data_IF_493709662937
#
_entry.id   IF_493709662937
#
_cell.length_a   1.000
_cell.length_b   1.000
_cell.length_c   1.000
_cell.angle_alpha   90.00
_cell.angle_beta   90.00
_cell.angle_gamma   90.00
#
_symmetry.space_group_name_H-M   'P 1'
#
loop_
_entity.id
_entity.type
_entity.pdbx_description
1 polymer ?
#
# COMPACT_ATOMS: atom_id res chain seq x y z
N UNK A 1 -1.03 12.81 42.62
CA UNK A 1 -1.95 13.13 41.71
C UNK A 1 -2.57 11.36 41.95
N UNK A 2 -3.84 11.78 42.13
CA UNK A 2 -5.02 10.31 42.59
C UNK A 2 -5.14 9.45 41.73
N UNK A 3 -4.60 8.43 41.47
CA UNK A 3 -4.86 7.47 40.56
C UNK A 3 -6.05 6.17 40.54
N UNK A 4 -7.09 6.30 40.77
CA UNK A 4 -8.19 5.40 40.57
C UNK A 4 -7.93 4.13 39.87
N UNK A 5 -8.00 2.99 40.68
CA UNK A 5 -7.87 1.87 40.23
C UNK A 5 -8.89 1.41 39.52
N UNK A 6 -9.52 0.41 38.77
CA UNK A 6 -10.88 0.00 37.94
C UNK A 6 -10.56 -0.87 38.65
N UNK A 7 -12.11 -1.47 39.07
CA UNK A 7 -12.49 -3.19 39.31
C UNK A 7 -12.60 -3.19 37.34
N UNK A 8 -11.99 -4.53 37.47
CA UNK A 8 -12.29 -5.11 36.08
C UNK A 8 -11.85 -6.42 36.02
N UNK A 9 -13.03 -7.96 35.32
CA UNK A 9 -13.20 -8.91 35.65
C UNK A 9 -11.39 -9.57 35.30
N UNK A 10 -10.90 -10.32 35.67
CA UNK A 10 -9.70 -10.95 35.63
C UNK A 10 -9.50 -11.28 34.46
N UNK A 11 -10.65 -11.98 33.87
CA UNK A 11 -10.38 -12.71 32.19
C UNK A 11 -10.35 -11.26 30.86
N UNK A 12 -10.79 -10.16 31.17
CA UNK A 12 -10.72 -9.53 30.90
C UNK A 12 -8.93 -8.82 30.07
N UNK A 13 -8.88 -8.64 28.94
CA UNK A 13 -7.80 -8.08 28.24
C UNK A 13 -6.98 -6.74 28.93
N UNK A 14 -7.90 -5.84 29.57
CA UNK A 14 -7.23 -4.65 29.88
C UNK A 14 -6.99 -5.53 31.57
N UNK A 15 -7.46 -6.17 32.29
CA UNK A 15 -7.24 -6.75 33.52
C UNK A 15 -5.74 -7.05 33.41
N UNK A 16 -4.74 -7.79 32.43
CA UNK A 16 -3.18 -7.94 32.32
C UNK A 16 -2.54 -6.22 32.55
N UNK A 17 -3.26 -5.53 31.83
CA UNK A 17 -2.14 -4.15 31.99
C UNK A 17 -2.23 -3.52 33.24
N UNK A 18 -2.75 -3.85 34.39
CA UNK A 18 -3.04 -3.28 35.29
C UNK A 18 -3.44 -1.44 35.40
N UNK A 19 -4.85 -1.48 34.56
CA UNK A 19 -5.32 0.03 34.08
C UNK A 19 -5.72 0.69 35.40
N UNK A 20 -5.65 1.72 35.43
CA UNK A 20 -5.72 2.77 35.79
C UNK A 20 -6.65 4.62 35.23
N UNK A 21 -7.13 5.16 36.14
CA UNK A 21 -7.87 6.43 35.37
C UNK A 21 -6.51 7.11 36.39
N UNK A 22 -6.22 8.31 35.41
CA UNK A 22 -5.71 9.45 35.93
C UNK A 22 -6.17 10.82 36.57
N UNK A 23 -5.79 11.71 36.79
CA UNK A 23 -6.21 12.83 36.97
C UNK A 23 -7.15 13.66 36.05
N UNK A 24 -6.88 13.82 34.72
CA UNK A 24 -7.77 13.57 33.70
C UNK A 24 -8.63 12.85 33.33
N UNK A 25 -9.25 11.79 33.80
CA UNK A 25 -10.24 10.95 33.58
C UNK A 25 -10.20 9.64 32.30
N UNK A 26 -8.41 9.79 31.90
CA UNK A 26 -7.42 9.32 30.98
C UNK A 26 -7.75 7.69 31.32
N UNK A 27 -7.78 6.67 30.49
CA UNK A 27 -7.43 5.33 31.22
C UNK A 27 -6.14 5.11 30.70
N UNK A 28 -5.45 4.71 31.35
CA UNK A 28 -3.88 4.10 30.93
C UNK A 28 -3.45 3.13 31.65
N UNK A 29 -1.77 2.91 31.19
CA UNK A 29 -1.32 1.01 31.06
C UNK A 29 -0.98 1.94 32.52
N UNK A 30 -0.55 0.94 33.81
CA UNK A 30 0.07 0.83 35.07
C UNK A 30 1.13 -0.81 34.70
N UNK A 31 1.27 -0.52 36.30
CA UNK A 31 2.74 -1.80 36.30
C UNK A 31 4.34 -1.28 35.93
N UNK A 32 4.49 -1.96 35.25
CA UNK A 32 6.30 -2.36 34.94
C UNK A 32 6.76 -1.37 34.82
N UNK A 33 6.72 -0.36 34.49
CA UNK A 33 7.54 0.85 34.00
C UNK A 33 7.59 1.94 35.23
N UNK A 34 6.64 1.81 36.39
CA UNK A 34 6.28 2.92 37.48
C UNK A 34 7.76 3.39 38.11
N UNK A 35 8.78 2.52 37.77
CA UNK A 35 9.80 2.68 38.51
C UNK A 35 11.04 3.52 37.64
N UNK A 36 10.76 3.55 36.51
CA UNK A 36 11.44 4.25 35.12
C UNK A 36 12.17 5.40 35.61
N UNK A 37 12.78 6.24 34.87
CA UNK A 37 13.36 7.22 34.76
C UNK A 37 12.88 7.94 32.90
N UNK A 38 11.69 7.72 33.25
CA UNK A 38 10.90 7.99 32.10
C UNK A 38 9.80 9.06 32.23
N UNK A 39 9.17 9.96 31.49
CA UNK A 39 7.96 10.90 31.21
C UNK A 39 6.57 9.92 31.85
N UNK A 40 5.87 10.42 32.16
CA UNK A 40 4.44 10.10 32.61
C UNK A 40 3.65 9.09 31.21
N UNK A 41 4.01 9.94 30.27
CA UNK A 41 3.36 9.11 28.98
C UNK A 41 3.72 7.99 28.83
N UNK A 42 5.54 7.92 28.52
CA UNK A 42 6.37 7.16 28.32
C UNK A 42 5.72 5.72 29.28
N UNK A 43 5.97 6.18 30.60
CA UNK A 43 5.69 4.90 31.45
C UNK A 43 3.91 4.58 32.05
N UNK A 44 3.46 5.50 31.68
CA UNK A 44 1.48 4.89 31.68
C UNK A 44 0.92 5.58 30.14
N UNK A 45 1.20 4.92 29.09
CA UNK A 45 0.84 4.82 27.93
C UNK A 45 -0.73 4.96 27.97
N UNK A 46 -1.81 6.20 27.60
CA UNK A 46 -3.20 5.78 26.59
C UNK A 46 -3.64 4.55 26.50
N UNK A 47 -4.48 4.09 27.21
CA UNK A 47 -5.12 3.16 26.55
C UNK A 47 -6.37 2.93 25.73
N UNK A 48 -5.86 2.77 24.14
CA UNK A 48 -7.41 3.19 22.85
C UNK A 48 -7.45 1.68 22.84
N UNK A 49 -9.09 1.94 22.28
CA UNK A 49 -9.76 0.41 22.37
C UNK A 49 -9.27 0.63 20.67
N UNK A 50 -9.53 -1.13 20.19
CA UNK A 50 -9.09 -1.44 18.82
C UNK A 50 -9.79 -0.80 17.48
N UNK A 51 -11.14 -0.84 18.10
CA UNK A 51 -12.27 -0.47 16.84
C UNK A 51 -13.48 0.76 16.89
N UNK A 52 -12.08 2.14 17.08
CA UNK A 52 -12.22 3.75 17.04
C UNK A 52 -11.26 4.13 15.94
N UNK A 53 -12.54 5.34 15.64
CA UNK A 53 -11.69 6.30 14.38
C UNK A 53 -10.52 6.81 14.73
N UNK A 54 -10.21 7.36 15.90
CA UNK A 54 -9.24 7.55 16.50
C UNK A 54 -8.03 6.96 16.57
N UNK A 55 -8.14 5.67 16.84
CA UNK A 55 -7.45 4.47 16.87
C UNK A 55 -6.66 4.48 15.56
N UNK A 56 -7.85 4.28 14.37
CA UNK A 56 -7.30 3.91 13.41
C UNK A 56 -6.37 5.07 12.34
N UNK A 57 -6.88 6.49 12.99
CA UNK A 57 -5.98 7.47 12.23
C UNK A 57 -4.75 7.40 13.27
N UNK A 58 -4.66 7.63 14.48
CA UNK A 58 -2.90 6.96 14.71
C UNK A 58 -2.61 6.09 14.37
N UNK A 59 -2.83 4.53 14.17
CA UNK A 59 -2.12 3.76 13.43
C UNK A 59 -2.01 4.10 12.03
N UNK A 60 -2.27 4.61 11.22
CA UNK A 60 -2.30 5.22 10.14
C UNK A 60 -0.86 6.14 9.79
N UNK A 61 -1.34 7.26 10.84
CA UNK A 61 -0.31 8.14 10.99
C UNK A 61 0.90 7.57 10.92
N UNK A 62 1.49 7.18 11.90
CA UNK A 62 2.54 6.10 12.40
C UNK A 62 3.15 5.13 11.55
N UNK A 63 1.91 4.53 10.89
CA UNK A 63 2.27 3.53 9.25
C UNK A 63 2.88 4.24 8.29
N UNK A 64 2.63 5.45 8.59
CA UNK A 64 3.10 6.70 6.54
C UNK A 64 4.36 7.31 7.94
N UNK A 65 4.37 7.21 8.96
CA UNK A 65 5.76 7.99 9.57
C UNK A 65 6.70 6.83 9.35
N UNK A 66 6.50 6.16 9.88
CA UNK A 66 7.43 4.50 9.87
C UNK A 66 7.88 4.51 8.08
N UNK A 67 7.62 5.27 7.20
CA UNK A 67 7.25 4.77 5.58
C UNK A 67 7.33 3.37 5.46
N UNK A 68 5.94 3.13 5.92
CA UNK A 68 5.63 1.64 5.87
C UNK A 68 6.41 0.07 5.95
N UNK A 69 7.67 0.54 7.34
CA UNK A 69 8.53 -0.71 7.68
C UNK A 69 8.07 -1.85 8.54
N UNK A 70 6.59 -1.88 8.13
CA UNK A 70 5.63 -2.82 8.76
C UNK A 70 5.54 -3.03 10.17
N UNK A 71 4.61 -4.27 10.91
CA UNK A 71 3.91 -3.99 11.66
C UNK A 71 4.73 -4.06 13.30
N UNK A 72 6.07 -4.53 13.31
CA UNK A 72 7.07 -4.52 14.43
C UNK A 72 7.40 -2.99 14.77
N UNK A 73 7.78 -2.02 14.02
CA UNK A 73 8.23 -1.07 13.76
C UNK A 73 6.96 -0.01 13.85
N UNK A 74 5.92 -0.35 13.41
CA UNK A 74 5.24 0.30 13.44
C UNK A 74 4.29 0.78 15.00
N UNK A 75 4.45 -0.44 15.88
CA UNK A 75 3.44 -0.95 17.07
C UNK A 75 4.44 -0.25 17.52
N UNK A 76 6.04 -0.39 17.68
CA UNK A 76 6.75 0.01 18.66
C UNK A 76 6.58 1.52 18.84
N UNK A 77 6.94 2.58 17.41
CA UNK A 77 6.66 3.59 17.41
C UNK A 77 5.37 4.17 18.32
N UNK A 78 4.20 3.59 18.31
CA UNK A 78 2.56 4.02 18.68
C UNK A 78 3.07 4.16 20.46
N UNK A 79 3.92 2.96 20.59
CA UNK A 79 4.15 2.80 21.61
C UNK A 79 4.78 3.59 22.47
N UNK A 80 5.59 3.77 21.48
CA UNK A 80 7.31 4.93 22.13
C UNK A 80 6.36 6.42 22.59
N UNK A 81 5.02 6.70 21.72
CA UNK A 81 4.82 7.81 21.75
C UNK A 81 4.05 8.20 22.56
N UNK A 82 3.47 6.80 23.45
CA UNK A 82 2.40 7.34 24.36
C UNK A 82 1.38 6.13 24.42
N UNK A 83 1.40 5.84 23.24
CA UNK A 83 -0.38 5.28 23.09
C UNK A 83 -0.13 3.52 23.25
N UNK A 84 -1.60 3.08 23.87
CA UNK A 84 -1.36 1.79 23.91
C UNK A 84 -2.57 1.08 23.55
N UNK A 85 -3.06 0.60 22.36
CA UNK A 85 -4.12 0.06 21.57
C UNK A 85 -4.37 -1.19 21.85
N UNK A 86 -5.35 -1.61 22.37
CA UNK A 86 -5.78 -3.45 22.56
C UNK A 86 -6.12 -3.64 21.57
N UNK A 87 -5.51 -4.84 21.44
CA UNK A 87 -5.13 -5.55 20.35
C UNK A 87 -4.44 -4.79 19.33
N UNK A 88 -3.52 -4.27 19.61
CA UNK A 88 -2.73 -3.14 18.21
C UNK A 88 -2.11 -3.96 17.72
N UNK A 89 -1.28 -4.99 17.51
CA UNK A 89 -0.65 -6.12 16.82
C UNK A 89 -2.13 -6.34 15.49
N UNK A 90 -3.28 -6.52 15.84
CA UNK A 90 -4.45 -6.91 14.69
C UNK A 90 -4.93 -5.46 14.08
N UNK A 91 -4.81 -4.33 14.73
CA UNK A 91 -4.63 -3.26 14.29
C UNK A 91 -4.58 -2.42 13.37
N UNK A 92 -2.32 -2.88 13.59
CA UNK A 92 -1.55 -2.24 13.02
C UNK A 92 -1.97 -3.52 11.34
N UNK A 93 -1.50 -4.39 11.91
CA UNK A 93 -2.32 -5.74 10.48
C UNK A 93 -2.79 -5.37 9.47
N UNK A 94 -4.31 -4.85 9.84
CA UNK A 94 -5.15 -4.83 9.28
C UNK A 94 -4.72 -2.92 8.33
N UNK A 95 -4.26 -2.52 9.30
CA UNK A 95 -3.94 -0.92 8.50
C UNK A 95 -2.70 -1.42 7.09
N UNK A 96 -2.14 -2.32 7.59
CA UNK A 96 -0.84 -2.59 6.82
C UNK A 96 -1.39 -3.16 5.29
N UNK A 97 -2.41 -4.18 5.72
CA UNK A 97 -3.15 -5.22 4.01
C UNK A 97 -3.77 -4.01 3.81
N UNK A 98 -4.68 -2.72 4.29
CA UNK A 98 -5.59 -1.81 3.95
C UNK A 98 -4.53 -1.09 2.97
N UNK A 99 -3.08 -0.80 3.29
CA UNK A 99 -2.46 -0.14 2.36
C UNK A 99 -1.46 -0.56 1.20
N UNK A 100 -0.99 -1.51 2.00
CA UNK A 100 -0.22 -2.68 0.92
C UNK A 100 -1.08 -3.47 -0.05
N UNK A 101 -2.30 -3.47 0.33
CA UNK A 101 -3.40 -3.82 -0.98
C UNK A 101 -3.09 -3.57 -1.98
N UNK A 102 -3.14 -1.94 -2.09
CA UNK A 102 -2.70 -0.84 -3.48
C UNK A 102 -1.20 -1.17 -4.17
N UNK A 103 -0.44 -1.66 -3.71
CA UNK A 103 1.47 -1.51 -3.74
C UNK A 103 1.43 -2.46 -4.61
N UNK A 104 2.17 -2.92 -6.11
CA UNK A 104 2.82 -3.31 -6.58
C UNK A 104 4.15 -3.88 -6.06
N UNK A 105 4.21 -5.49 -5.78
CA UNK A 105 5.02 -6.23 -5.27
C UNK A 105 6.35 -6.25 -6.56
N UNK A 106 7.60 -6.41 -6.20
CA UNK A 106 8.57 -6.34 -7.13
C UNK A 106 8.51 -6.95 -8.91
N UNK A 107 8.13 -8.33 -8.24
CA UNK A 107 7.41 -9.04 -9.37
C UNK A 107 6.84 -8.80 -10.42
N UNK A 108 6.10 -8.17 -9.63
CA UNK A 108 4.35 -7.58 -10.70
C UNK A 108 5.18 -6.18 -11.05
N UNK A 109 5.35 -5.22 -10.67
CA UNK A 109 6.48 -4.22 -11.23
C UNK A 109 7.42 -4.46 -12.23
N UNK A 110 8.09 -5.51 -12.40
CA UNK A 110 9.06 -5.84 -13.23
C UNK A 110 7.99 -6.42 -14.20
N UNK A 111 7.00 -7.37 -14.33
CA UNK A 111 6.38 -7.52 -15.35
C UNK A 111 5.60 -6.48 -15.83
N UNK A 112 5.46 -5.99 -15.25
CA UNK A 112 4.66 -4.58 -15.84
C UNK A 112 5.67 -3.57 -16.54
N UNK A 113 6.58 -3.57 -16.37
CA UNK A 113 7.98 -2.46 -17.39
C UNK A 113 8.17 -3.41 -18.36
N UNK A 114 8.05 -4.71 -18.28
CA UNK A 114 8.41 -5.81 -19.47
C UNK A 114 7.35 -5.69 -20.25
N UNK A 115 6.10 -5.62 -19.78
CA UNK A 115 4.72 -5.47 -20.86
C UNK A 115 4.70 -3.74 -21.28
N UNK A 116 4.97 -2.96 -20.83
CA UNK A 116 5.08 -1.80 -21.19
C UNK A 116 6.22 -1.16 -21.97
N UNK A 117 7.47 -1.92 -22.03
CA UNK A 117 8.32 -1.90 -23.34
C UNK A 117 8.53 -2.84 -24.19
N UNK A 118 7.66 -3.63 -24.16
CA UNK A 118 6.92 -4.70 -24.99
C UNK A 118 6.09 -3.77 -25.87
N UNK A 119 4.94 -2.69 -25.61
CA UNK A 119 4.06 -2.10 -25.77
C UNK A 119 4.86 -1.01 -26.46
N UNK A 120 5.66 -0.24 -25.85
CA UNK A 120 6.38 0.51 -26.69
C UNK A 120 7.65 0.42 -27.75
N UNK A 121 8.21 -0.91 -27.83
CA UNK A 121 8.85 -1.18 -28.57
C UNK A 121 8.58 -1.61 -29.94
N UNK A 122 7.18 -2.06 -30.10
CA UNK A 122 5.98 -2.56 -30.83
C UNK A 122 5.41 -1.86 -31.78
N UNK A 123 6.08 0.07 -31.49
CA UNK A 123 5.40 0.74 -32.05
C UNK A 123 6.40 1.22 -33.47
N UNK A 124 5.60 1.45 -34.72
CA UNK A 124 5.78 1.69 -35.78
C UNK A 124 6.90 3.06 -35.43
N UNK A 125 7.94 3.00 -35.66
CA UNK A 125 9.23 4.23 -36.53
C UNK A 125 8.60 5.21 -37.68
N UNK A 126 7.94 4.90 -38.84
CA UNK A 126 7.64 5.12 -40.03
C UNK A 126 5.99 5.34 -39.84
N UNK A 127 5.46 6.50 -40.43
CA UNK A 127 4.38 6.81 -40.51
C UNK A 127 4.04 6.55 -42.55
N UNK A 128 4.89 6.40 -43.38
CA UNK A 128 4.83 5.76 -44.67
C UNK A 128 4.53 4.58 -44.95
N UNK A 129 3.25 4.30 -45.19
CA UNK A 129 2.79 3.63 -46.04
C UNK A 129 0.99 2.63 -45.36
N UNK A 130 0.50 3.41 -44.49
CA UNK A 130 -1.04 2.83 -44.01
C UNK A 130 -1.88 2.62 -45.00
N UNK A 131 -1.56 3.06 -46.31
CA UNK A 131 -2.94 3.19 -47.38
C UNK A 131 -2.30 2.29 -48.76
N UNK A 132 -1.08 1.75 -48.61
CA UNK A 132 -0.64 0.99 -49.92
C UNK A 132 -0.87 -0.67 -49.39
N UNK A 133 -1.40 -1.85 -50.02
CA UNK A 133 -1.51 -3.16 -49.40
C UNK A 133 -0.48 -3.84 -50.29
N UNK A 134 0.34 -3.16 -51.10
CA UNK A 134 1.67 -3.64 -50.87
C UNK A 134 3.11 -2.83 -50.94
N UNK A 135 2.49 -2.29 -49.30
CA UNK A 135 3.50 -1.81 -48.63
C UNK A 135 4.31 -2.66 -47.81
N UNK A 136 5.37 -2.21 -47.33
CA UNK A 136 6.32 -3.32 -46.07
C UNK A 136 6.17 -2.71 -44.99
N UNK A 137 5.50 -3.80 -44.05
CA UNK A 137 4.92 -3.98 -42.81
C UNK A 137 5.95 -2.35 -41.74
N UNK A 138 5.45 -0.88 -41.54
CA UNK A 138 5.98 -0.22 -40.41
C UNK A 138 6.97 -0.78 -39.61
N UNK A 139 8.27 -0.71 -40.23
CA UNK A 139 9.42 -1.03 -38.76
C UNK A 139 9.15 -0.56 -37.49
N UNK A 140 9.46 -1.17 -37.07
CA UNK A 140 9.03 -1.20 -35.44
C UNK A 140 10.53 -1.11 -34.24
N UNK A 141 11.43 -0.59 -32.77
CA UNK A 141 12.28 -0.78 -32.09
C UNK A 141 12.13 -2.06 -32.07
N UNK A 142 11.53 -2.67 -32.27
CA UNK A 142 11.25 -4.50 -31.93
C UNK A 142 11.92 -5.29 -33.32
N UNK A 143 11.96 -4.49 -34.05
CA UNK A 143 12.51 -5.29 -35.55
C UNK A 143 13.75 -5.02 -35.78
N UNK A 144 14.46 -4.15 -34.99
CA UNK A 144 15.57 -3.97 -34.89
C UNK A 144 16.77 -4.45 -33.38
N UNK A 145 15.82 -4.72 -33.14
CA UNK A 145 16.33 -5.43 -31.22
C UNK A 145 16.11 -6.63 -30.79
N UNK A 146 14.93 -7.39 -31.95
CA UNK A 146 14.66 -8.72 -31.96
C UNK A 146 14.55 -9.37 -33.23
N UNK A 147 15.13 -8.86 -34.44
CA UNK A 147 15.13 -9.25 -35.55
C UNK A 147 13.62 -10.02 -36.31
N UNK A 148 12.85 -9.88 -35.46
CA UNK A 148 11.40 -10.69 -35.42
C UNK A 148 10.13 -9.26 -35.40
N UNK A 149 9.42 -9.96 -36.25
CA UNK A 149 7.93 -8.53 -36.96
C UNK A 149 6.84 -8.68 -36.10
N UNK A 150 7.00 -9.15 -35.04
CA UNK A 150 5.83 -9.70 -33.51
C UNK A 150 5.56 -8.52 -33.27
N UNK A 151 4.14 -7.91 -33.42
CA UNK A 151 3.35 -7.17 -32.84
C UNK A 151 2.87 -7.84 -31.46
N UNK A 152 3.15 -7.19 -30.55
CA UNK A 152 2.16 -7.86 -29.47
C UNK A 152 1.13 -7.10 -28.79
N UNK A 153 0.26 -7.68 -29.21
CA UNK A 153 -1.15 -7.12 -28.57
C UNK A 153 -1.46 -7.25 -27.68
N UNK A 154 -2.13 -6.70 -26.59
CA UNK A 154 -2.94 -6.67 -25.20
C UNK A 154 -3.05 -7.70 -25.05
N UNK A 155 -2.72 -8.24 -23.87
CA UNK A 155 -3.33 -9.53 -23.40
C UNK A 155 -4.89 -9.63 -23.55
N UNK A 156 -5.61 -10.25 -24.27
CA UNK A 156 -6.93 -10.66 -24.87
C UNK A 156 -7.48 -10.83 -23.29
N UNK A 157 -8.14 -9.81 -23.10
CA UNK A 157 -9.57 -9.76 -21.88
C UNK A 157 -10.04 -8.55 -21.51
N UNK A 158 -10.89 -7.93 -20.92
CA UNK A 158 -11.81 -7.08 -20.08
C UNK A 158 -11.21 -6.26 -18.87
N UNK A 159 -10.01 -5.80 -18.91
CA UNK A 159 -9.60 -5.42 -17.90
C UNK A 159 -10.08 -4.45 -16.86
N UNK A 160 -10.66 -4.04 -15.46
CA UNK A 160 -11.57 -2.95 -15.32
C UNK A 160 -10.88 -2.92 -13.50
N UNK A 161 -11.20 -1.19 -13.24
CA UNK A 161 -10.06 -1.03 -12.19
C UNK A 161 -10.39 -1.41 -11.08
N UNK A 162 -11.54 -2.31 -10.41
CA UNK A 162 -11.33 -3.66 -9.46
C UNK A 162 -10.29 -4.90 -9.55
N UNK A 163 -9.98 -4.65 -10.85
CA UNK A 163 -8.99 -5.95 -10.84
C UNK A 163 -7.38 -5.17 -10.07
N UNK A 164 -7.40 -3.74 -10.26
CA UNK A 164 -6.28 -3.59 -8.54
C UNK A 164 -6.07 -4.18 -7.65
N UNK A 165 -7.27 -4.66 -7.22
CA UNK A 165 -7.48 -5.05 -5.92
C UNK A 165 -7.25 -6.73 -5.76
N UNK A 166 -7.41 -6.88 -6.85
CA UNK A 166 -7.63 -8.58 -7.17
C UNK A 166 -6.97 -9.30 -6.77
N UNK A 167 -7.32 -10.34 -6.00
CA UNK A 167 -5.65 -11.46 -5.75
C UNK A 167 -5.28 -11.98 -6.66
N UNK A 168 -5.27 -11.85 -7.99
CA UNK A 168 -4.89 -12.92 -9.02
C UNK A 168 -3.55 -11.52 -9.80
N UNK A 169 -2.47 -11.71 -9.27
CA UNK A 169 -1.29 -10.29 -9.30
C UNK A 169 -1.14 -10.28 -11.02
N UNK A 170 -1.50 -11.45 -12.00
CA UNK A 170 -1.30 -11.07 -13.05
C UNK A 170 -2.90 -9.84 -13.63
N UNK A 171 -3.46 -9.98 -13.25
CA UNK A 171 -5.00 -8.90 -13.82
C UNK A 171 -4.45 -7.17 -13.05
N UNK A 172 -3.81 -7.52 -11.82
CA UNK A 172 -3.51 -5.68 -11.49
C UNK A 172 -2.20 -5.23 -12.82
N UNK A 173 -1.30 -6.18 -13.28
CA UNK A 173 -0.77 -6.02 -13.99
C UNK A 173 -1.22 -5.79 -15.50
N UNK A 174 -1.59 -6.02 -16.01
CA UNK A 174 -3.00 -6.20 -17.10
C UNK A 174 -3.49 -4.90 -16.99
N UNK A 175 -4.46 -4.62 -16.06
CA UNK A 175 -5.33 -3.43 -15.65
C UNK A 175 -4.42 -2.08 -16.26
N UNK A 176 -2.93 -2.14 -15.43
CA UNK A 176 -1.99 -1.08 -15.36
C UNK A 176 -1.48 -1.30 -16.89
N UNK A 177 -1.16 -1.95 -17.31
CA UNK A 177 -0.94 -2.25 -19.01
C UNK A 177 -1.53 -1.53 -19.93
N UNK A 178 -3.03 -1.64 -19.34
CA UNK A 178 -4.00 -1.48 -20.53
C UNK A 178 -4.26 -0.03 -20.35
N UNK A 179 -3.96 0.54 -18.64
CA UNK A 179 -4.15 1.93 -19.14
C UNK A 179 -3.08 3.27 -19.00
N UNK A 180 -1.84 2.07 -19.29
CA UNK A 180 -0.81 3.00 -19.72
C UNK A 180 -1.20 2.78 -21.00
N UNK A 181 -1.65 1.77 -21.85
CA UNK A 181 -1.46 1.57 -23.75
C UNK A 181 -3.04 2.91 -23.63
N UNK A 182 -3.70 3.20 -22.69
CA UNK A 182 -5.24 4.14 -23.07
C UNK A 182 -4.44 5.67 -22.92
N UNK A 183 -3.48 5.98 -22.41
CA UNK A 183 -2.92 7.15 -21.93
C UNK A 183 -1.98 7.57 -22.92
N UNK A 184 -1.40 6.56 -23.25
CA UNK A 184 0.14 6.38 -24.69
C UNK A 184 -0.66 6.86 -25.82
N UNK A 185 -1.60 5.88 -26.32
CA UNK A 185 -2.56 6.32 -27.21
C UNK A 185 -2.64 7.33 -26.97
N UNK A 186 -3.70 7.81 -26.61
CA UNK A 186 -4.42 9.30 -26.44
C UNK A 186 -3.56 10.35 -26.32
N UNK A 187 -2.14 10.58 -26.22
CA UNK A 187 -1.36 11.34 -25.62
C UNK A 187 0.01 11.50 -26.63
N UNK A 188 0.45 10.49 -27.39
CA UNK A 188 1.19 10.43 -27.87
C UNK A 188 1.18 10.21 -29.47
N UNK A 189 -0.18 9.71 -29.88
CA UNK A 189 -0.21 9.78 -31.60
C UNK A 189 -1.06 10.91 -31.89
N UNK A 190 -1.74 11.59 -30.86
CA UNK A 190 -2.14 13.17 -30.86
C UNK A 190 -0.57 14.03 -30.91
N UNK A 191 0.39 13.77 -30.80
CA UNK A 191 1.14 14.69 -30.54
C UNK A 191 2.33 14.14 -31.89
N UNK A 192 2.27 12.94 -32.76
CA UNK A 192 2.91 12.17 -34.09
C UNK A 192 2.41 12.76 -35.38
N UNK A 193 0.70 13.14 -35.72
CA UNK A 193 0.02 14.20 -36.65
C UNK A 193 -0.01 15.78 -36.40
N UNK A 194 0.99 16.50 -35.54
CA UNK A 194 1.82 17.35 -35.91
C UNK A 194 2.98 17.53 -36.56
#
# INVERSE_FOLDING_TARGET
STKKNIQLNKTSSLYKLDPFVDDKGILRVGGRLKRANLSENHKFPIILPKNNHVSNLIVRDFHERVKHQGRGITLNEIRSNGYWIIKGTAAVSKCIADTTGAQLDDESLRTLFCEVEAIVNSHPLTVDSMNDPDSLSPLTPNHLLTMMSKIVLPPPGVFQSVDLYSRKRWRRVQNLANEFWSRWRKEFLHSLQQ
#
